data_IF_527137679553
#
_entry.id   IF_527137679553
#
_cell.length_a   1.000
_cell.length_b   1.000
_cell.length_c   1.000
_cell.angle_alpha   90.00
_cell.angle_beta   90.00
_cell.angle_gamma   90.00
#
_symmetry.space_group_name_H-M   'P 1'
#
loop_
_entity.id
_entity.type
_entity.pdbx_description
1 polymer ?
#
# COMPACT_ATOMS: atom_id res chain seq x y z
N UNK A 1 45.23 49.70 -38.45
CA UNK A 1 44.10 48.81 -36.83
C UNK A 1 43.46 48.05 -37.58
N UNK A 2 43.83 46.20 -37.25
CA UNK A 2 42.67 45.21 -37.32
C UNK A 2 42.13 45.24 -36.68
N UNK A 3 40.54 45.49 -36.65
CA UNK A 3 39.89 45.00 -35.84
C UNK A 3 39.30 43.48 -35.64
N UNK A 4 39.43 42.76 -34.17
CA UNK A 4 39.13 40.92 -34.58
C UNK A 4 37.57 41.37 -33.56
N UNK A 5 36.62 40.59 -34.54
CA UNK A 5 35.41 41.10 -33.92
C UNK A 5 35.43 39.66 -32.50
N UNK A 6 35.29 39.82 -31.49
CA UNK A 6 34.86 39.02 -30.77
C UNK A 6 33.35 37.89 -30.81
N UNK A 7 32.89 37.11 -31.62
CA UNK A 7 31.70 36.50 -31.00
C UNK A 7 31.67 36.00 -29.56
N UNK A 8 31.05 36.59 -28.95
CA UNK A 8 30.45 36.47 -27.26
C UNK A 8 29.50 35.15 -27.80
N UNK A 9 29.42 33.44 -27.73
CA UNK A 9 28.62 32.74 -27.16
C UNK A 9 27.74 32.95 -25.68
N UNK A 10 27.01 33.15 -25.62
CA UNK A 10 25.67 33.14 -24.83
C UNK A 10 25.45 31.61 -24.22
N UNK A 11 25.92 31.22 -23.42
CA UNK A 11 25.56 29.84 -22.59
C UNK A 11 24.59 30.23 -21.94
N UNK A 12 23.08 29.38 -22.55
CA UNK A 12 21.83 29.68 -21.69
C UNK A 12 21.85 28.14 -20.97
N UNK A 13 21.54 28.74 -19.69
CA UNK A 13 21.72 27.62 -18.78
C UNK A 13 20.10 26.94 -18.83
N UNK A 14 20.11 25.43 -19.16
CA UNK A 14 18.83 25.10 -19.07
C UNK A 14 18.40 24.31 -17.60
N UNK A 15 17.11 25.06 -17.31
CA UNK A 15 16.86 24.99 -16.21
C UNK A 15 16.05 23.92 -15.94
N UNK A 16 16.87 22.77 -15.57
CA UNK A 16 16.26 21.38 -15.36
C UNK A 16 14.93 21.59 -13.94
N UNK A 17 13.81 21.61 -14.51
CA UNK A 17 12.86 21.74 -13.37
C UNK A 17 13.00 20.18 -12.56
N UNK A 18 13.37 20.69 -11.22
CA UNK A 18 13.30 19.20 -10.50
C UNK A 18 12.15 19.18 -9.84
N UNK A 19 11.26 17.74 -10.41
CA UNK A 19 9.86 17.63 -10.41
C UNK A 19 9.84 16.46 -8.80
N UNK A 20 9.40 17.65 -8.44
CA UNK A 20 8.63 17.19 -6.70
C UNK A 20 8.00 16.20 -6.93
N UNK A 21 8.33 14.79 -7.10
CA UNK A 21 7.31 13.68 -6.96
C UNK A 21 6.49 13.76 -5.94
N UNK A 22 5.55 14.40 -6.11
CA UNK A 22 4.23 14.45 -5.20
C UNK A 22 4.16 13.30 -4.96
N UNK A 23 4.47 12.33 -3.68
CA UNK A 23 4.58 10.91 -3.10
C UNK A 23 2.89 10.93 -3.02
N UNK A 24 2.30 10.19 -4.12
CA UNK A 24 0.61 9.94 -3.94
C UNK A 24 0.88 8.70 -2.85
N UNK A 25 -0.22 8.72 -1.83
CA UNK A 25 -0.59 7.94 -1.12
C UNK A 25 -1.75 8.31 0.09
N UNK A 26 -2.74 7.21 0.53
CA UNK A 26 -3.28 7.29 1.52
C UNK A 26 -2.69 6.22 2.19
N UNK A 27 -3.26 6.25 3.59
CA UNK A 27 -3.85 5.15 4.40
C UNK A 27 -5.11 4.76 4.19
N UNK A 28 -4.93 2.88 3.78
CA UNK A 28 -5.78 2.11 3.71
C UNK A 28 -6.73 1.62 5.42
N UNK A 29 -7.21 2.45 6.11
CA UNK A 29 -7.78 2.06 7.07
C UNK A 29 -9.33 0.91 7.44
N UNK A 30 -9.06 0.08 8.18
CA UNK A 30 -9.94 -0.01 8.32
C UNK A 30 -11.45 0.55 9.47
N UNK A 31 -12.66 -0.18 9.15
CA UNK A 31 -13.56 1.06 9.33
C UNK A 31 -13.94 1.00 10.81
N UNK A 32 -14.12 -0.64 11.14
CA UNK A 32 -13.56 -0.55 12.69
C UNK A 32 -12.70 -0.32 13.17
N UNK A 33 -12.52 0.28 14.65
CA UNK A 33 -11.45 0.11 15.44
C UNK A 33 -11.30 -1.07 15.47
N UNK A 34 -12.14 -1.89 16.27
CA UNK A 34 -11.76 -3.24 16.94
C UNK A 34 -11.49 -3.05 18.49
N UNK A 35 -10.17 -3.18 18.51
CA UNK A 35 -9.80 -3.15 20.16
C UNK A 35 -8.23 -1.91 20.03
N UNK A 36 -8.49 -1.23 19.34
CA UNK A 36 -7.58 -0.02 18.81
C UNK A 36 -8.00 0.89 18.57
N UNK A 37 -8.14 1.84 19.33
CA UNK A 37 -8.91 3.44 19.12
C UNK A 37 -7.97 4.47 18.38
N UNK A 38 -6.84 3.75 18.17
CA UNK A 38 -6.40 4.78 16.46
C UNK A 38 -6.44 4.03 15.34
N UNK A 39 -7.26 2.55 15.19
CA UNK A 39 -7.75 2.22 14.45
C UNK A 39 -6.61 1.64 13.84
N UNK A 40 -6.89 0.04 13.09
CA UNK A 40 -5.86 -0.45 12.00
C UNK A 40 -5.23 -0.22 10.56
N UNK A 41 -4.54 -0.19 10.36
CA UNK A 41 -3.98 0.35 8.97
C UNK A 41 -3.43 -1.16 8.13
N UNK A 42 -3.48 -1.24 7.09
CA UNK A 42 -2.37 -2.17 5.97
C UNK A 42 -1.18 -1.19 6.31
N UNK A 43 -0.04 -2.17 6.27
CA UNK A 43 1.09 -1.71 6.66
C UNK A 43 2.21 -3.10 6.50
N UNK A 44 3.45 -2.75 5.68
CA UNK A 44 4.53 -2.61 5.77
C UNK A 44 5.01 -3.12 6.67
N UNK A 45 5.44 -4.53 6.92
CA UNK A 45 6.21 -4.73 8.33
C UNK A 45 7.55 -4.06 8.48
N UNK A 46 8.36 -3.26 9.74
CA UNK A 46 8.91 -2.71 9.83
C UNK A 46 9.10 -1.32 9.92
N UNK A 47 10.03 -0.37 10.02
CA UNK A 47 10.09 1.01 10.21
C UNK A 47 11.39 1.61 9.70
N UNK A 48 11.02 2.20 8.63
CA UNK A 48 12.10 3.01 7.92
C UNK A 48 13.51 2.22 7.07
N UNK A 49 14.15 2.33 7.76
CA UNK A 49 16.02 1.35 6.94
C UNK A 49 15.09 -0.12 7.42
N UNK A 50 14.31 -0.05 8.42
CA UNK A 50 14.20 -1.80 8.61
C UNK A 50 12.92 -1.96 8.02
N UNK A 51 12.37 -1.68 7.14
CA UNK A 51 11.34 -2.16 6.16
C UNK A 51 11.73 -3.34 5.75
N UNK A 52 10.61 -4.19 5.77
CA UNK A 52 10.79 -6.09 5.32
C UNK A 52 10.00 -6.27 4.06
N UNK A 53 10.59 -5.17 2.88
CA UNK A 53 9.30 -6.13 1.97
C UNK A 53 9.10 -7.11 1.23
N UNK A 54 10.08 -7.67 1.99
CA UNK A 54 9.60 -9.38 1.56
C UNK A 54 8.75 -10.20 2.45
N UNK A 55 8.73 -9.51 3.55
CA UNK A 55 7.67 -10.14 4.42
C UNK A 55 6.08 -9.90 4.10
N UNK A 56 5.02 -10.96 4.84
CA UNK A 56 3.58 -10.38 4.70
C UNK A 56 3.64 -8.89 5.23
N UNK A 57 2.71 -8.54 4.68
CA UNK A 57 1.78 -7.39 4.65
C UNK A 57 1.21 -7.50 6.18
N UNK A 58 1.24 -6.63 7.14
CA UNK A 58 0.15 -6.45 8.41
C UNK A 58 -1.14 -5.42 8.37
N UNK A 59 -1.62 -5.60 9.22
CA UNK A 59 -2.84 -4.45 9.87
C UNK A 59 -2.41 -3.91 11.01
N UNK A 60 -1.73 -2.80 11.06
CA UNK A 60 -0.96 -1.97 12.54
C UNK A 60 -2.00 -1.04 12.75
N UNK A 61 -1.80 -0.77 13.81
CA UNK A 61 -2.37 1.15 14.58
C UNK A 61 -1.83 1.62 13.44
N UNK A 62 -2.76 2.65 13.30
CA UNK A 62 -2.64 3.90 11.87
C UNK A 62 -1.87 5.10 12.32
N UNK A 63 -0.94 5.34 11.61
CA UNK A 63 0.03 6.32 12.08
C UNK A 63 -0.43 7.75 12.15
N UNK A 64 -0.39 8.68 12.55
CA UNK A 64 -0.52 9.80 12.37
C UNK A 64 0.37 11.09 12.26
N UNK A 65 1.82 10.08 11.65
CA UNK A 65 3.33 11.24 11.34
C UNK A 65 3.99 9.59 11.05
N UNK A 66 5.06 10.77 9.77
CA UNK A 66 5.91 9.33 9.54
C UNK A 66 5.02 8.08 9.15
N UNK A 67 4.02 8.27 8.14
CA UNK A 67 3.41 7.04 7.80
C UNK A 67 3.81 6.07 6.64
N UNK A 68 4.88 6.59 6.21
CA UNK A 68 5.58 5.88 4.90
C UNK A 68 5.17 4.35 4.42
N UNK A 69 4.78 3.70 5.24
CA UNK A 69 4.56 2.09 5.63
C UNK A 69 3.28 1.96 5.74
N UNK A 70 2.88 3.15 5.34
CA UNK A 70 1.14 2.69 5.73
C UNK A 70 0.72 3.71 4.49
N UNK A 71 1.18 3.78 3.46
CA UNK A 71 0.90 4.89 2.42
C UNK A 71 0.60 4.02 0.62
N UNK A 72 -0.26 3.74 0.88
CA UNK A 72 -0.55 3.18 -0.82
C UNK A 72 -1.70 3.80 -1.50
N UNK A 73 -1.91 3.52 -2.92
CA UNK A 73 -2.31 4.52 -3.62
C UNK A 73 -3.15 3.34 -4.80
N UNK A 74 -4.13 3.68 -5.12
CA UNK A 74 -5.01 2.79 -6.11
C UNK A 74 -4.22 3.42 -7.64
N UNK A 75 -3.76 2.60 -8.58
CA UNK A 75 -3.74 3.07 -9.61
C UNK A 75 -3.76 1.80 -10.77
N UNK A 76 -5.39 2.24 -11.85
CA UNK A 76 -6.11 1.29 -11.87
C UNK A 76 -6.81 0.28 -11.33
N UNK A 77 -6.80 -1.27 -11.60
CA UNK A 77 -6.93 -2.22 -10.67
C UNK A 77 -5.74 -2.95 -9.95
N UNK A 78 -4.59 -1.96 -9.40
CA UNK A 78 -3.47 -2.43 -8.28
C UNK A 78 -3.69 -1.41 -6.96
N UNK A 79 -3.15 -2.04 -5.95
CA UNK A 79 -2.74 -1.16 -5.02
C UNK A 79 -1.20 -1.08 -4.83
N UNK A 80 -0.54 0.20 -5.15
CA UNK A 80 0.51 0.79 -5.18
C UNK A 80 1.07 0.74 -3.69
N UNK A 81 2.37 0.71 -3.22
CA UNK A 81 2.85 1.15 -2.22
C UNK A 81 3.47 2.58 -2.45
N UNK A 82 3.25 3.47 -1.89
CA UNK A 82 2.98 5.06 -1.88
C UNK A 82 5.32 5.21 -1.91
N UNK A 83 5.67 4.84 -0.67
CA UNK A 83 7.15 5.06 -1.02
C UNK A 83 8.72 4.04 -1.63
N UNK A 84 7.39 3.06 -1.96
CA UNK A 84 8.40 1.89 -2.23
C UNK A 84 8.00 1.19 -3.35
N UNK A 85 8.92 0.66 -4.48
CA UNK A 85 8.39 -0.39 -5.36
C UNK A 85 7.70 -1.60 -5.49
N UNK A 86 6.15 -1.20 -5.63
CA UNK A 86 5.17 -2.72 -5.84
C UNK A 86 4.00 -2.38 -5.40
N UNK A 87 2.94 -3.60 -6.27
CA UNK A 87 1.79 -3.79 -6.13
C UNK A 87 1.69 -5.01 -4.66
N UNK A 88 0.16 -4.54 -4.45
CA UNK A 88 -0.20 -5.80 -3.41
C UNK A 88 -0.29 -6.97 -4.24
N UNK A 89 0.08 -8.47 -3.66
CA UNK A 89 0.06 -9.56 -4.13
C UNK A 89 -0.45 -10.57 -3.69
N UNK A 90 -1.58 -11.02 -4.03
CA UNK A 90 -1.93 -12.66 -3.14
C UNK A 90 -1.17 -13.80 -4.24
N UNK A 91 -0.03 -14.20 -3.23
CA UNK A 91 0.13 -15.41 -2.99
C UNK A 91 -0.72 -16.46 -3.82
N UNK A 92 -0.24 -16.53 -4.96
CA UNK A 92 -1.24 -18.13 -5.51
C UNK A 92 -0.45 -18.69 -7.03
N UNK A 93 -0.92 -19.89 -7.30
CA UNK A 93 -0.45 -21.16 -8.48
C UNK A 93 -1.20 -20.79 -9.67
N UNK A 94 -0.78 -20.64 -10.94
CA UNK A 94 -1.60 -20.68 -11.80
C UNK A 94 -2.56 -19.71 -11.86
N UNK A 95 -2.34 -18.11 -11.26
CA UNK A 95 -3.03 -17.23 -11.55
C UNK A 95 -4.51 -17.37 -9.93
N UNK A 96 -4.67 -18.48 -9.47
CA UNK A 96 -5.47 -18.29 -8.34
C UNK A 96 -4.98 -18.31 -6.83
N UNK A 97 -5.39 -17.56 -5.78
CA UNK A 97 -5.24 -18.00 -4.67
C UNK A 97 -5.91 -17.95 -4.15
N UNK A 98 -5.94 -18.49 -2.60
CA UNK A 98 -6.49 -19.17 -1.60
C UNK A 98 -6.97 -18.45 -0.31
N UNK A 99 -7.85 -19.22 0.04
CA UNK A 99 -8.35 -18.23 1.57
C UNK A 99 -7.56 -18.78 2.34
N UNK A 100 -6.85 -17.49 3.45
CA UNK A 100 -5.58 -17.41 4.60
C UNK A 100 -4.36 -17.13 3.58
N UNK A 101 -4.47 -17.21 2.49
CA UNK A 101 -3.19 -16.46 1.50
C UNK A 101 -2.81 -15.07 1.75
N UNK A 102 -1.68 -14.80 2.58
CA UNK A 102 -1.20 -13.50 3.55
C UNK A 102 -1.34 -12.70 2.12
N UNK A 103 -1.17 -10.92 2.05
CA UNK A 103 -0.63 -10.14 1.01
C UNK A 103 0.74 -9.88 0.75
N UNK A 104 1.50 -10.00 0.19
CA UNK A 104 3.07 -9.66 -0.39
C UNK A 104 2.85 -8.23 -1.25
N UNK A 105 4.22 -7.95 -1.17
CA UNK A 105 5.02 -6.86 -2.06
C UNK A 105 5.44 -6.87 -2.94
N UNK A 106 5.20 -7.03 -4.37
CA UNK A 106 5.70 -7.76 -5.56
C UNK A 106 5.88 -6.51 -6.77
N UNK A 107 7.15 -6.95 -7.48
CA UNK A 107 6.94 -6.15 -8.78
C UNK A 107 5.71 -6.18 -9.57
N UNK A 108 5.01 -4.50 -9.78
CA UNK A 108 3.96 -4.55 -10.35
C UNK A 108 3.80 -5.15 -11.83
N UNK A 109 2.75 -5.99 -11.80
CA UNK A 109 2.62 -7.08 -13.43
C UNK A 109 1.20 -6.26 -13.87
N UNK A 110 1.58 -5.95 -15.28
CA UNK A 110 0.32 -5.93 -16.25
C UNK A 110 -0.46 -7.12 -15.86
N UNK A 111 -2.15 -6.84 -15.96
CA UNK A 111 -2.79 -8.13 -16.58
C UNK A 111 -2.97 -9.62 -15.52
N UNK A 112 -1.91 -9.00 -14.34
CA UNK A 112 -2.04 -9.97 -13.21
C UNK A 112 -3.47 -10.01 -12.17
N UNK A 113 -4.40 -11.21 -12.29
CA UNK A 113 -5.06 -11.30 -11.50
C UNK A 113 -5.11 -11.88 -9.90
N UNK A 114 -3.75 -11.84 -9.92
CA UNK A 114 -3.10 -11.85 -8.51
C UNK A 114 -3.08 -10.41 -7.77
N UNK A 115 -3.02 -9.61 -8.54
CA UNK A 115 -2.81 -8.09 -8.13
C UNK A 115 -4.05 -7.11 -8.54
N UNK A 116 -4.89 -7.70 -8.97
CA UNK A 116 -5.76 -6.50 -9.86
C UNK A 116 -7.19 -7.06 -8.25
N UNK A 117 -7.34 -5.75 -7.92
CA UNK A 117 -7.73 -5.20 -6.82
C UNK A 117 -8.97 -4.53 -6.74
N UNK A 118 -9.96 -4.78 -6.29
CA UNK A 118 -10.75 -3.31 -6.42
C UNK A 118 -11.71 -2.88 -5.24
N UNK A 119 -11.03 -1.85 -4.32
CA UNK A 119 -12.65 -1.34 -3.81
C UNK A 119 -13.82 -1.30 -3.76
N UNK A 120 -14.79 -2.28 -3.37
CA UNK A 120 -16.25 -2.49 -3.59
C UNK A 120 -17.10 -1.28 -2.74
N UNK A 121 -18.27 -0.89 -2.93
CA UNK A 121 -19.03 0.03 -2.38
C UNK A 121 -19.27 -0.50 -0.87
N UNK A 122 -19.32 -1.94 -0.57
CA UNK A 122 -19.25 -2.64 0.92
C UNK A 122 -17.74 -2.02 1.48
N UNK A 123 -16.72 -1.21 0.98
CA UNK A 123 -15.98 -1.39 1.81
C UNK A 123 -14.88 -2.39 1.72
N UNK A 124 -15.50 -3.46 0.94
CA UNK A 124 -14.72 -4.75 0.88
C UNK A 124 -13.50 -4.59 -0.41
N UNK A 125 -12.04 -4.46 -0.08
CA UNK A 125 -10.91 -4.79 -1.32
C UNK A 125 -11.23 -5.90 -1.84
N UNK A 126 -11.56 -6.33 -2.80
CA UNK A 126 -11.68 -7.81 -3.33
C UNK A 126 -10.33 -7.98 -4.40
N UNK A 127 -10.11 -9.03 -4.56
CA UNK A 127 -9.18 -9.45 -5.43
C UNK A 127 -9.92 -9.77 -6.95
N UNK A 128 -10.20 -8.69 -8.02
CA UNK A 128 -11.19 -8.51 -8.48
C UNK A 128 -11.81 -9.94 -9.41
N UNK A 129 -12.73 -10.48 -9.38
CA UNK A 129 -13.57 -11.66 -9.80
C UNK A 129 -13.25 -12.56 -9.13
N UNK A 130 -12.40 -12.83 -8.09
CA UNK A 130 -12.21 -13.75 -7.52
C UNK A 130 -13.16 -14.16 -6.22
N UNK A 131 -13.67 -13.79 -5.51
CA UNK A 131 -14.21 -13.94 -4.53
C UNK A 131 -13.61 -13.98 -3.37
N UNK A 132 -11.81 -13.40 -3.43
CA UNK A 132 -11.47 -13.41 -2.22
C UNK A 132 -11.34 -11.70 -2.00
N UNK A 133 -11.55 -10.87 -0.61
CA UNK A 133 -11.40 -10.20 0.09
C UNK A 133 -10.06 -10.04 1.00
N UNK A 134 -9.46 -8.92 1.06
CA UNK A 134 -8.61 -8.32 2.28
C UNK A 134 -9.09 -8.55 3.71
N UNK A 135 -8.62 -9.00 4.67
CA UNK A 135 -9.17 -8.90 5.46
C UNK A 135 -8.07 -9.32 6.67
N UNK A 136 -7.95 -8.36 7.55
CA UNK A 136 -7.29 -8.09 8.80
C UNK A 136 -7.74 -9.57 10.37
N UNK A 137 -6.85 -10.12 10.47
CA UNK A 137 -6.69 -11.09 11.50
C UNK A 137 -7.66 -11.10 12.77
N UNK A 138 -7.44 -12.03 13.26
CA UNK A 138 -9.21 -12.25 14.86
C UNK A 138 -8.29 -11.57 15.45
N UNK A 139 -6.92 -12.22 15.79
CA UNK A 139 -6.34 -12.05 17.20
C UNK A 139 -5.24 -10.96 16.56
N UNK A 140 -5.16 -9.81 17.67
CA UNK A 140 -4.11 -8.95 18.07
C UNK A 140 -2.94 -8.95 18.79
N UNK A 141 -1.90 -8.89 18.84
CA UNK A 141 -0.62 -8.37 19.67
C UNK A 141 -0.18 -7.25 19.74
N UNK A 142 -0.08 -7.03 20.93
CA UNK A 142 1.04 -5.80 21.28
C UNK A 142 2.11 -5.77 19.96
N UNK A 143 2.60 -4.53 19.85
CA UNK A 143 3.65 -4.22 19.00
C UNK A 143 4.35 -2.71 19.79
N UNK A 144 5.34 -2.34 19.00
CA UNK A 144 6.31 -1.39 19.49
C UNK A 144 5.61 -0.38 19.53
N UNK A 145 5.35 0.35 20.82
CA UNK A 145 4.75 1.69 20.87
C UNK A 145 3.46 1.42 22.52
N UNK A 146 3.20 2.64 23.06
CA UNK A 146 2.29 2.82 24.03
C UNK A 146 1.04 1.94 23.27
N UNK A 147 0.29 1.29 23.73
CA UNK A 147 -1.23 1.19 23.04
C UNK A 147 -0.94 0.14 21.68
N UNK A 148 0.18 0.28 20.60
CA UNK A 148 -0.01 0.02 19.20
C UNK A 148 -0.08 -1.80 19.86
N UNK A 149 -0.81 -1.77 18.35
CA UNK A 149 -1.40 -3.77 18.20
C UNK A 149 -1.24 -3.51 16.84
N UNK A 150 -1.01 -4.73 16.46
CA UNK A 150 -0.59 -5.93 14.99
C UNK A 150 -1.53 -6.92 14.73
N UNK A 151 -2.27 -7.29 13.94
CA UNK A 151 -2.78 -8.23 13.09
C UNK A 151 -2.37 -8.75 12.15
N UNK A 152 -2.41 -10.15 11.71
CA UNK A 152 -2.24 -10.41 10.18
C UNK A 152 -3.06 -9.76 9.10
N UNK A 153 -3.10 -9.52 7.93
CA UNK A 153 -3.81 -9.51 6.94
C UNK A 153 -3.64 -10.42 5.57
N UNK A 154 -4.63 -10.64 5.25
CA UNK A 154 -4.98 -12.17 4.68
C UNK A 154 -6.22 -12.06 3.52
N UNK A 155 -6.05 -12.79 1.93
CA UNK A 155 -7.36 -13.20 1.81
C UNK A 155 -8.26 -13.94 1.63
N UNK A 156 -9.53 -13.45 2.33
CA UNK A 156 -10.71 -14.65 2.92
C UNK A 156 -11.68 -14.41 1.68
N UNK A 157 -13.17 -15.23 2.24
CA UNK A 157 -14.31 -15.47 0.95
C UNK A 157 -14.53 -14.19 1.73
N UNK A 158 -14.73 -13.58 0.78
CA UNK A 158 -15.85 -12.09 0.89
C UNK A 158 -17.37 -12.32 1.54
N UNK A 159 -17.85 -12.98 1.35
CA UNK A 159 -19.04 -13.65 1.45
C UNK A 159 -19.29 -14.05 2.77
N UNK A 160 -18.34 -14.48 3.17
CA UNK A 160 -18.51 -15.04 4.67
C UNK A 160 -17.63 -14.34 5.83
N UNK A 161 -16.76 -13.70 4.91
CA UNK A 161 -15.79 -12.46 6.42
C UNK A 161 -16.87 -11.43 6.98
N UNK A 162 -16.26 -11.63 8.37
CA UNK A 162 -16.60 -10.52 9.24
C UNK A 162 -16.37 -9.17 8.76
N UNK A 163 -17.38 -8.39 8.71
CA UNK A 163 -17.35 -6.82 7.76
C UNK A 163 -16.66 -6.47 9.22
N UNK A 164 -16.26 -6.20 10.04
CA UNK A 164 -15.27 -5.41 11.56
C UNK A 164 -13.94 -5.66 10.71
N UNK A 165 -13.60 -7.13 10.22
CA UNK A 165 -12.29 -7.31 9.55
C UNK A 165 -11.89 -7.11 8.30
N UNK A 166 -13.14 -6.72 7.76
CA UNK A 166 -12.94 -6.60 6.48
C UNK A 166 -13.12 -5.94 5.73
N UNK A 167 -13.65 -4.51 6.07
CA UNK A 167 -14.44 -3.30 5.27
C UNK A 167 -13.14 -1.79 5.75
N UNK A 168 -12.71 -1.37 4.77
CA UNK A 168 -12.04 -0.59 4.63
C UNK A 168 -12.67 0.41 3.92
N UNK A 169 -11.80 1.56 4.46
CA UNK A 169 -11.61 3.29 4.01
C UNK A 169 -10.49 3.90 3.50
N UNK A 170 -10.27 4.76 2.26
CA UNK A 170 -8.89 5.61 1.85
C UNK A 170 -8.89 6.92 2.72
N UNK A 171 -8.08 6.90 3.19
CA UNK A 171 -7.54 8.51 4.21
C UNK A 171 -7.91 8.11 5.82
N UNK A 172 -7.93 9.58 6.40
CA UNK A 172 -8.03 9.16 7.57
C UNK A 172 -9.69 9.06 7.88
#
# INVERSE_FOLDING_TARGET
>A
MKFYLILLTLIIPTMGSAQESSINGNIIRLVDALDEPEFYCIDLAGWREGIKLNDPLQTHTCKSRNADDQMFYFESNRIKVSHYEGCLEAPGSGGVTLSGSSVLVRPCLDNSNLQDMVLQKSGKIELLNSGFCLIAGEDSVPASGPSHMWRTLTFAECNTSNPSLSTWQIGR
#
